data_IF_454099796317
#
_entry.id   IF_454099796317
#
_cell.length_a   1.000
_cell.length_b   1.000
_cell.length_c   1.000
_cell.angle_alpha   90.00
_cell.angle_beta   90.00
_cell.angle_gamma   90.00
#
_symmetry.space_group_name_H-M   'P 1'
#
loop_
_entity.id
_entity.type
_entity.pdbx_description
1 polymer ?
#
# COMPACT_ATOMS: atom_id res chain seq x y z
N UNK A 1 18.85 23.04 24.40
CA UNK A 1 16.82 22.99 24.73
C UNK A 1 17.16 21.63 24.28
N UNK A 2 17.20 20.20 25.72
CA UNK A 2 16.63 19.14 25.29
C UNK A 2 15.05 18.61 24.64
N UNK A 3 15.25 17.86 23.68
CA UNK A 3 13.76 17.59 22.65
C UNK A 3 12.68 17.28 24.06
N UNK A 4 11.69 17.75 23.87
CA UNK A 4 10.92 17.03 24.67
C UNK A 4 9.98 15.43 24.76
N UNK A 5 9.94 14.68 25.24
CA UNK A 5 10.21 13.36 25.64
C UNK A 5 8.59 13.13 25.43
N UNK A 6 8.00 12.82 23.96
CA UNK A 6 6.72 12.03 24.16
C UNK A 6 6.70 10.37 24.84
N UNK A 7 6.10 10.11 25.35
CA UNK A 7 5.55 9.04 25.81
C UNK A 7 4.85 8.19 24.78
N UNK A 8 4.83 6.76 24.71
CA UNK A 8 4.31 6.28 24.09
C UNK A 8 4.32 4.77 25.09
N UNK A 9 2.56 4.23 25.34
CA UNK A 9 2.49 3.00 25.68
C UNK A 9 2.72 1.97 24.67
N UNK A 10 3.86 1.33 24.57
CA UNK A 10 4.05 0.13 23.77
C UNK A 10 2.98 -1.18 23.97
N UNK A 11 2.33 -1.48 24.94
CA UNK A 11 1.02 -2.38 24.60
C UNK A 11 0.16 -1.65 23.66
N UNK A 12 -0.03 -0.21 23.95
CA UNK A 12 -1.17 0.42 22.99
C UNK A 12 -0.71 0.49 21.40
N UNK A 13 0.39 0.26 20.90
CA UNK A 13 0.40 0.10 19.99
C UNK A 13 0.22 -1.37 19.29
N UNK A 14 0.17 -2.34 20.23
CA UNK A 14 -0.18 -3.71 19.62
C UNK A 14 -1.98 -3.88 19.62
N UNK A 15 -2.80 -3.29 20.39
CA UNK A 15 -3.95 -3.51 20.90
C UNK A 15 -4.59 -2.60 20.16
N UNK A 16 -4.55 -1.18 20.04
CA UNK A 16 -5.60 -0.16 19.23
C UNK A 16 -4.78 0.80 18.13
N UNK A 17 -5.62 0.61 17.16
CA UNK A 17 -5.01 1.06 15.98
C UNK A 17 -5.33 2.44 16.13
N UNK A 18 -5.97 3.09 16.34
CA UNK A 18 -6.43 4.52 16.89
C UNK A 18 -4.53 4.85 17.35
N UNK A 19 -4.16 4.59 18.50
CA UNK A 19 -3.39 4.51 19.34
C UNK A 19 -1.63 4.62 18.28
N UNK A 20 -2.09 3.54 17.20
CA UNK A 20 -0.62 3.26 16.24
C UNK A 20 -1.11 4.93 15.07
N UNK A 21 -2.02 5.26 14.61
CA UNK A 21 -2.29 5.93 13.62
C UNK A 21 -1.57 7.37 14.77
N UNK A 22 -2.45 7.77 15.84
CA UNK A 22 -1.59 8.82 16.56
C UNK A 22 -0.50 8.70 17.23
N UNK A 23 0.43 7.86 17.31
CA UNK A 23 2.00 7.88 17.06
C UNK A 23 2.34 8.18 16.00
N UNK A 24 1.96 7.39 14.85
CA UNK A 24 2.49 7.89 13.41
C UNK A 24 2.88 9.02 13.06
N UNK A 25 1.21 9.85 13.32
CA UNK A 25 0.98 10.77 12.88
C UNK A 25 1.94 11.73 14.01
N UNK A 26 2.09 12.07 15.04
CA UNK A 26 3.05 12.67 16.00
C UNK A 26 4.67 12.26 15.51
N UNK A 27 5.05 11.26 15.00
CA UNK A 27 6.33 10.68 14.46
C UNK A 27 6.72 11.34 13.39
N UNK A 28 5.86 11.15 12.09
CA UNK A 28 6.42 11.84 10.97
C UNK A 28 5.87 13.29 10.57
N UNK A 29 5.51 13.92 12.11
CA UNK A 29 5.39 15.51 11.67
C UNK A 29 3.64 15.70 11.16
N UNK A 30 2.73 14.48 10.60
CA UNK A 30 1.74 14.57 9.51
C UNK A 30 1.13 15.46 10.35
N UNK A 31 0.34 16.20 9.40
CA UNK A 31 -0.20 17.41 9.35
C UNK A 31 -0.96 17.89 8.68
N UNK A 32 -1.91 19.03 8.74
CA UNK A 32 -3.10 18.96 7.70
C UNK A 32 -2.42 19.68 6.40
N UNK A 33 -1.27 20.26 6.58
CA UNK A 33 0.06 20.70 5.31
C UNK A 33 0.32 18.97 4.27
N UNK A 34 -0.14 18.11 4.84
CA UNK A 34 0.52 16.56 4.28
C UNK A 34 -0.56 16.53 3.40
N UNK A 35 -1.87 16.22 4.06
CA UNK A 35 -2.65 16.27 3.32
C UNK A 35 -3.36 16.98 2.41
N UNK A 36 -3.25 18.49 2.11
CA UNK A 36 -3.51 19.23 1.49
C UNK A 36 -2.19 19.14 0.33
N UNK A 37 -0.81 18.70 0.71
CA UNK A 37 0.43 18.59 -0.77
C UNK A 37 -0.39 17.21 -1.17
N UNK A 38 -0.67 16.20 -0.33
CA UNK A 38 -1.25 14.71 -1.30
C UNK A 38 -2.66 15.25 -1.88
N UNK A 39 -3.22 15.84 -1.66
CA UNK A 39 -4.66 16.26 -2.63
C UNK A 39 -4.52 17.09 -3.76
N UNK A 40 -3.42 18.02 -3.44
CA UNK A 40 -2.78 18.59 -5.03
C UNK A 40 -2.02 18.49 -5.70
N UNK A 41 -1.26 16.88 -4.97
CA UNK A 41 -0.20 16.07 -6.01
C UNK A 41 -1.22 15.17 -6.70
N UNK A 42 -2.21 14.61 -6.18
CA UNK A 42 -3.07 13.45 -6.45
C UNK A 42 -4.07 13.87 -7.70
N UNK A 43 -4.27 15.23 -7.66
CA UNK A 43 -5.14 15.56 -9.34
C UNK A 43 -3.91 15.20 -10.70
N UNK A 44 -2.58 15.44 -10.23
CA UNK A 44 -1.77 15.26 -11.76
C UNK A 44 -1.03 13.57 -11.87
N UNK A 45 -1.57 12.94 -10.95
CA UNK A 45 -1.01 11.91 -10.87
C UNK A 45 -2.45 11.29 -11.20
N UNK A 46 -3.51 11.10 -10.67
CA UNK A 46 -4.87 10.44 -11.23
C UNK A 46 -4.93 9.48 -12.19
N UNK A 47 -4.76 10.23 -13.56
CA UNK A 47 -5.07 9.57 -14.99
C UNK A 47 -3.55 8.91 -15.15
N UNK A 48 -2.68 9.12 -14.96
CA UNK A 48 -0.94 8.20 -14.40
C UNK A 48 -1.44 7.30 -14.04
N UNK A 49 -2.47 6.65 -13.23
CA UNK A 49 -2.13 5.46 -12.34
C UNK A 49 -2.23 4.35 -13.55
N UNK A 50 -3.40 4.52 -14.20
CA UNK A 50 -3.51 2.63 -14.84
C UNK A 50 -1.76 2.26 -15.58
N UNK A 51 -0.98 3.82 -16.13
CA UNK A 51 0.12 3.54 -16.95
C UNK A 51 1.42 3.16 -16.19
N UNK A 52 1.18 3.79 -14.73
CA UNK A 52 2.47 3.44 -13.90
C UNK A 52 2.61 1.84 -13.03
N UNK A 53 1.04 1.82 -12.97
CA UNK A 53 0.45 -0.03 -12.86
C UNK A 53 1.04 -1.04 -13.93
N UNK A 54 1.11 -0.25 -14.83
CA UNK A 54 1.29 -1.17 -16.74
C UNK A 54 2.97 -1.66 -16.19
N UNK A 55 3.57 -0.11 -16.34
CA UNK A 55 5.52 -0.19 -16.10
C UNK A 55 5.96 -0.66 -15.51
N UNK A 56 5.08 -0.84 -13.62
CA UNK A 56 5.76 -1.53 -12.27
C UNK A 56 5.27 -2.65 -12.87
N UNK A 57 4.78 -3.70 -13.61
CA UNK A 57 4.04 -4.89 -13.51
C UNK A 57 5.02 -5.20 -14.67
N UNK A 58 5.34 -4.60 -16.03
CA UNK A 58 5.94 -5.01 -16.83
C UNK A 58 7.76 -5.26 -16.42
N UNK A 59 8.06 -3.96 -15.47
CA UNK A 59 9.30 -4.56 -14.83
C UNK A 59 9.32 -5.50 -13.87
N UNK A 60 8.06 -5.78 -12.99
CA UNK A 60 8.55 -7.20 -12.05
C UNK A 60 8.83 -7.97 -13.46
N UNK A 61 7.96 -8.04 -14.12
CA UNK A 61 7.16 -9.53 -15.27
C UNK A 61 9.34 -9.88 -16.09
N UNK A 62 9.70 -8.73 -15.91
CA UNK A 62 11.30 -8.93 -16.46
C UNK A 62 12.58 -10.56 -15.71
N UNK A 63 12.02 -9.99 -14.90
CA UNK A 63 13.34 -10.58 -13.59
C UNK A 63 12.41 -11.95 -12.97
N UNK A 64 12.91 -13.40 -13.00
CA UNK A 64 12.35 -14.37 -12.96
C UNK A 64 11.74 -14.57 -11.28
N UNK A 65 12.80 -14.06 -10.50
CA UNK A 65 12.92 -13.91 -8.74
C UNK A 65 11.02 -13.06 -8.56
N UNK A 66 10.70 -11.81 -9.04
CA UNK A 66 9.19 -11.22 -8.82
C UNK A 66 8.43 -11.66 -10.04
N UNK A 67 8.76 -12.08 -10.93
CA UNK A 67 7.75 -12.90 -12.30
C UNK A 67 7.11 -14.40 -10.98
N UNK A 68 8.12 -14.71 -10.33
CA UNK A 68 7.36 -16.21 -9.71
C UNK A 68 6.21 -15.79 -8.73
N UNK A 69 6.02 -14.20 -8.26
CA UNK A 69 4.90 -14.31 -6.85
C UNK A 69 4.08 -14.12 -8.00
N UNK A 70 3.75 -14.09 -9.17
CA UNK A 70 2.49 -13.69 -10.16
C UNK A 70 2.22 -15.35 -10.57
N UNK A 71 2.74 -16.63 -10.24
CA UNK A 71 2.43 -17.71 -10.85
C UNK A 71 2.27 -18.56 -9.80
N UNK A 72 3.00 -18.58 -8.43
CA UNK A 72 3.00 -19.28 -6.91
C UNK A 72 2.53 -18.27 -6.05
N UNK A 73 1.60 -18.73 -5.33
CA UNK A 73 1.55 -17.60 -3.65
C UNK A 73 3.08 -18.02 -2.65
N UNK A 74 3.46 -19.64 -3.00
CA UNK A 74 4.66 -19.79 -2.06
C UNK A 74 5.83 -19.60 -3.11
N UNK A 75 6.93 -18.75 -2.89
CA UNK A 75 7.79 -17.88 -3.47
C UNK A 75 9.14 -19.21 -2.56
N UNK A 76 8.87 -19.73 -2.00
CA UNK A 76 9.73 -20.33 -1.33
C UNK A 76 10.43 -21.59 -1.50
N UNK A 77 9.39 -21.86 -2.44
CA UNK A 77 10.37 -22.96 -3.51
C UNK A 77 11.10 -22.21 -4.55
N UNK A 78 12.21 -23.45 -4.44
CA UNK A 78 13.14 -23.23 -6.42
C UNK A 78 12.77 -23.77 -7.45
N UNK A 79 11.82 -24.69 -7.42
CA UNK A 79 11.33 -25.84 -8.18
C UNK A 79 11.52 -24.87 -9.99
N UNK A 80 11.26 -25.21 -10.57
CA UNK A 80 11.39 -24.50 -12.00
C UNK A 80 9.80 -23.99 -12.20
N UNK A 81 9.47 -22.79 -12.19
CA UNK A 81 8.19 -22.42 -13.11
C UNK A 81 8.25 -23.22 -14.54
N UNK A 82 6.77 -24.21 -14.45
CA UNK A 82 6.60 -24.64 -15.27
C UNK A 82 6.05 -24.08 -16.54
N UNK A 83 5.45 -22.77 -17.01
CA UNK A 83 4.94 -22.13 -17.99
C UNK A 83 5.72 -20.82 -17.92
N UNK A 84 5.32 -20.59 -19.40
CA UNK A 84 5.88 -19.11 -19.60
C UNK A 84 5.03 -18.09 -18.58
N UNK A 85 5.65 -16.83 -18.18
CA UNK A 85 4.56 -16.07 -18.24
C UNK A 85 3.10 -15.78 -18.37
N UNK A 86 2.28 -16.28 -18.95
CA UNK A 86 1.49 -15.76 -19.76
C UNK A 86 1.05 -14.36 -19.38
N UNK A 87 0.97 -13.50 -19.97
CA UNK A 87 -0.06 -12.19 -19.94
C UNK A 87 -1.36 -12.18 -19.21
N UNK A 88 -2.05 -13.06 -19.56
CA UNK A 88 -3.32 -13.44 -19.32
C UNK A 88 -3.37 -14.55 -17.72
N UNK A 89 -2.37 -14.79 -17.01
CA UNK A 89 -2.41 -15.11 -15.99
C UNK A 89 -3.66 -14.38 -14.96
N UNK A 90 -4.18 -14.89 -14.27
CA UNK A 90 -5.35 -14.23 -13.38
C UNK A 90 -5.23 -13.53 -12.51
N UNK A 91 -3.75 -14.23 -11.85
CA UNK A 91 -3.51 -13.87 -10.40
C UNK A 91 -2.73 -12.55 -10.54
N UNK A 92 -1.92 -12.28 -11.67
CA UNK A 92 -1.01 -11.10 -12.66
C UNK A 92 -2.22 -9.95 -12.49
N UNK A 93 -3.52 -10.24 -13.23
CA UNK A 93 -4.46 -9.74 -13.65
C UNK A 93 -5.00 -9.19 -12.17
N UNK A 94 -5.45 -9.69 -11.11
CA UNK A 94 -5.99 -9.54 -9.87
C UNK A 94 -5.34 -8.47 -9.15
N UNK A 95 -3.83 -9.16 -9.20
CA UNK A 95 -3.23 -7.90 -8.63
C UNK A 95 -2.50 -6.87 -9.18
N UNK A 96 -2.58 -6.42 -10.58
CA UNK A 96 -2.82 -5.28 -11.27
C UNK A 96 -3.93 -4.56 -10.74
N UNK A 97 -5.40 -5.31 -10.96
CA UNK A 97 -6.49 -4.80 -10.58
C UNK A 97 -6.19 -3.62 -9.01
N UNK A 98 -5.51 -4.78 -8.32
CA UNK A 98 -5.47 -4.47 -6.89
C UNK A 98 -4.86 -3.12 -6.94
N UNK A 99 -3.45 -3.07 -7.31
CA UNK A 99 -2.78 -2.19 -7.07
C UNK A 99 -3.14 -0.69 -7.73
N UNK A 100 -3.95 -0.70 -8.68
CA UNK A 100 -4.72 0.31 -9.61
C UNK A 100 -5.94 0.97 -8.51
N UNK A 101 -6.52 -0.41 -7.95
CA UNK A 101 -7.70 0.03 -7.13
C UNK A 101 -7.29 0.93 -5.43
N UNK A 102 -6.25 0.60 -5.31
CA UNK A 102 -5.24 0.90 -4.03
C UNK A 102 -4.63 3.04 -4.77
N UNK A 103 -3.55 2.38 -5.13
CA UNK A 103 -3.27 4.03 -5.65
C UNK A 103 -4.83 4.74 -6.17
N UNK A 104 -5.60 4.39 -6.94
CA UNK A 104 -7.14 5.15 -7.01
C UNK A 104 -6.99 5.96 -5.87
N UNK A 105 -7.64 4.60 -4.79
CA UNK A 105 -8.10 5.03 -3.36
C UNK A 105 -7.03 6.14 -2.56
N UNK A 106 -6.11 5.99 -2.74
CA UNK A 106 -4.57 7.02 -2.37
C UNK A 106 -4.68 7.95 -2.84
N UNK A 107 -5.39 7.97 -4.00
CA UNK A 107 -5.78 9.60 -4.72
C UNK A 107 -6.72 10.71 -4.87
N UNK A 108 -7.53 9.90 -4.07
CA UNK A 108 -8.83 10.47 -3.21
C UNK A 108 -8.95 10.91 -1.93
N UNK A 109 -7.61 11.08 -1.24
CA UNK A 109 -7.57 11.31 0.34
C UNK A 109 -8.36 12.38 0.78
N UNK A 110 -8.81 13.30 -0.13
CA UNK A 110 -9.75 14.01 0.61
C UNK A 110 -11.17 14.29 0.48
N UNK A 111 -11.73 13.26 -0.21
CA UNK A 111 -13.20 12.62 -0.16
C UNK A 111 -14.09 11.76 0.17
N UNK A 112 -14.62 11.65 0.67
CA UNK A 112 -15.60 10.49 0.65
C UNK A 112 -15.38 9.10 1.85
N UNK A 113 -14.99 8.04 1.33
CA UNK A 113 -14.08 7.23 2.56
C UNK A 113 -12.86 6.90 1.95
N UNK A 114 -12.39 7.61 1.57
CA UNK A 114 -10.61 8.20 1.68
C UNK A 114 -10.58 9.04 2.21
N UNK A 115 -11.19 9.87 3.03
CA UNK A 115 -10.88 11.05 3.87
C UNK A 115 -9.93 10.38 4.90
N UNK A 116 -8.81 10.71 5.24
CA UNK A 116 -7.70 10.98 6.00
C UNK A 116 -7.95 11.09 7.32
N UNK A 117 -9.17 12.09 7.18
CA UNK A 117 -9.59 12.75 8.81
C UNK A 117 -10.48 11.62 9.32
N UNK A 118 -10.96 10.50 8.52
CA UNK A 118 -11.38 9.10 8.88
C UNK A 118 -10.84 8.13 9.62
N UNK A 119 -11.35 7.09 10.53
CA UNK A 119 -10.96 6.00 11.08
C UNK A 119 -10.88 5.03 10.13
N UNK A 120 -12.58 4.99 9.17
CA UNK A 120 -12.53 4.25 7.94
C UNK A 120 -11.35 4.10 7.16
N UNK A 121 -10.77 5.15 6.41
CA UNK A 121 -9.41 4.93 5.61
C UNK A 121 -8.14 4.45 6.65
N UNK A 122 -7.98 4.10 7.43
CA UNK A 122 -6.60 4.21 8.13
C UNK A 122 -7.20 2.34 8.54
N UNK A 123 -8.15 1.72 8.69
CA UNK A 123 -8.85 0.37 8.77
C UNK A 123 -8.22 -0.13 8.11
N UNK A 124 -9.19 0.43 6.67
CA UNK A 124 -8.42 0.07 5.44
C UNK A 124 -7.38 0.02 5.17
N UNK A 125 -6.01 0.70 5.25
CA UNK A 125 -5.03 0.51 5.30
C UNK A 125 -4.01 -0.67 6.46
N UNK A 126 -4.80 -0.73 7.58
CA UNK A 126 -4.22 -1.63 8.60
C UNK A 126 -5.09 -3.39 7.41
N UNK A 127 -5.85 -3.55 6.99
CA UNK A 127 -6.79 -4.55 6.52
C UNK A 127 -5.55 -5.01 5.23
N UNK A 128 -4.88 -3.76 4.56
CA UNK A 128 -4.29 -3.99 3.27
C UNK A 128 -3.08 -4.66 3.56
N UNK A 129 -2.29 -4.00 4.82
CA UNK A 129 -1.11 -4.09 5.39
C UNK A 129 -1.51 -6.23 6.43
N UNK A 130 -2.27 -6.23 6.64
CA UNK A 130 -2.68 -7.45 6.66
C UNK A 130 -2.93 -8.60 5.87
N UNK A 131 -3.14 -8.35 4.68
CA UNK A 131 -3.53 -9.43 3.46
C UNK A 131 -1.82 -8.77 3.14
N UNK A 132 -1.14 -8.25 3.10
CA UNK A 132 0.22 -8.44 2.73
C UNK A 132 1.24 -8.87 3.41
N UNK A 133 1.59 -8.69 4.68
CA UNK A 133 2.30 -9.51 5.57
C UNK A 133 2.27 -10.94 6.23
N UNK A 134 0.59 -11.39 5.73
CA UNK A 134 0.45 -12.77 5.94
C UNK A 134 0.74 -14.01 5.30
N UNK A 135 0.89 -12.97 3.85
CA UNK A 135 1.42 -14.09 2.67
C UNK A 135 2.89 -14.29 2.29
N UNK A 136 3.79 -13.82 3.39
CA UNK A 136 5.31 -13.86 3.61
C UNK A 136 5.75 -14.79 4.96
#
# INVERSE_FOLDING_TARGET
>A
MAPDMHHVDRKSLYTSLEARIDYLHRFLDWDDRDIEALAYGAQHIQNLIPAVVHIIYHKLSEFDITARAFEVRNTSSESPSKDELSSDSSLLMERQNFLNSYLTKMSQLSKGSSDQSKMAFWEYLDSVGWVFCRTM
#
